data_IF_697479654624
#
_entry.id   IF_697479654624
#
_cell.length_a   1.000
_cell.length_b   1.000
_cell.length_c   1.000
_cell.angle_alpha   90.00
_cell.angle_beta   90.00
_cell.angle_gamma   90.00
#
_symmetry.space_group_name_H-M   'P 1'
#
loop_
_entity.id
_entity.type
_entity.pdbx_description
1 polymer ?
#
# COMPACT_ATOMS: atom_id res chain seq x y z
N UNK A 1 26.17 28.67 0.86
CA UNK A 1 25.75 27.53 2.37
C UNK A 1 24.30 27.03 1.77
N UNK A 2 24.55 25.35 1.59
CA UNK A 2 23.51 24.78 0.81
C UNK A 2 22.09 25.06 1.78
N UNK A 3 20.90 25.57 2.01
CA UNK A 3 19.89 25.78 2.56
C UNK A 3 19.27 24.64 2.46
N UNK A 4 19.05 23.49 4.24
CA UNK A 4 18.56 22.54 4.04
C UNK A 4 17.02 22.68 3.87
N UNK A 5 16.27 22.34 2.78
CA UNK A 5 14.85 22.52 2.45
C UNK A 5 14.14 21.46 3.66
N UNK A 6 13.17 21.58 4.59
CA UNK A 6 12.25 21.13 5.30
C UNK A 6 10.91 21.09 4.48
N UNK A 7 10.29 20.13 4.35
CA UNK A 7 8.58 19.73 4.41
C UNK A 7 8.09 18.45 5.27
N UNK A 8 6.95 18.51 4.95
CA UNK A 8 5.95 17.54 5.81
C UNK A 8 5.81 16.48 4.68
N UNK A 9 5.70 15.72 4.72
CA UNK A 9 4.90 14.39 3.59
C UNK A 9 4.08 13.46 4.68
N UNK A 10 2.56 12.78 3.99
CA UNK A 10 2.09 12.12 5.07
C UNK A 10 1.09 11.44 4.22
N UNK A 11 1.30 10.01 4.81
CA UNK A 11 0.62 8.93 3.93
C UNK A 11 -1.13 8.74 5.05
N UNK A 12 -2.13 9.26 4.71
CA UNK A 12 -3.02 9.63 4.99
C UNK A 12 -4.05 7.99 4.55
N UNK A 13 -3.84 7.32 5.06
CA UNK A 13 -4.97 6.56 4.56
C UNK A 13 -6.48 6.09 5.43
N UNK A 14 -7.48 4.84 4.91
CA UNK A 14 -8.20 5.04 5.64
C UNK A 14 -8.25 5.00 7.30
N UNK A 15 -7.58 3.97 7.51
CA UNK A 15 -7.57 3.75 9.00
C UNK A 15 -6.76 4.70 10.04
N UNK A 16 -5.74 4.87 8.97
CA UNK A 16 -4.67 5.70 10.01
C UNK A 16 -3.76 6.29 9.10
N UNK A 17 -3.65 8.14 9.81
CA UNK A 17 -2.27 8.87 9.53
C UNK A 17 -0.77 8.68 9.68
N UNK A 18 -0.10 9.10 8.67
CA UNK A 18 1.43 8.32 8.87
C UNK A 18 2.06 9.83 8.57
N UNK A 19 2.34 10.97 9.55
CA UNK A 19 3.14 12.02 9.14
C UNK A 19 4.88 11.73 9.28
N UNK A 20 5.27 12.85 8.25
CA UNK A 20 7.03 12.90 8.72
C UNK A 20 7.46 13.93 8.43
N UNK A 21 8.08 14.42 9.49
CA UNK A 21 9.02 15.59 8.97
C UNK A 21 10.20 15.00 8.64
N UNK A 22 10.14 15.73 7.19
CA UNK A 22 11.38 15.35 6.13
C UNK A 22 12.36 16.41 5.79
N UNK A 23 13.73 16.19 5.86
CA UNK A 23 14.79 17.54 5.20
C UNK A 23 15.44 17.15 4.46
N UNK A 24 15.39 17.70 3.06
CA UNK A 24 16.55 17.57 2.39
C UNK A 24 18.14 18.74 2.11
N UNK A 25 18.66 18.01 1.80
CA UNK A 25 19.89 18.56 0.92
C UNK A 25 19.73 18.53 -0.21
N UNK A 26 20.51 19.77 -0.75
CA UNK A 26 21.24 19.93 -2.04
C UNK A 26 21.92 18.47 -2.58
N UNK A 27 21.81 17.50 -3.39
CA UNK A 27 22.72 16.23 -3.19
C UNK A 27 22.64 14.92 -2.30
N UNK A 28 21.90 14.84 -1.10
CA UNK A 28 21.45 14.00 -0.05
C UNK A 28 20.19 13.68 -0.84
N UNK A 29 19.92 12.23 -0.30
CA UNK A 29 19.02 11.44 0.25
C UNK A 29 18.19 12.06 0.97
N UNK A 30 16.84 12.10 1.03
CA UNK A 30 15.89 13.02 2.31
C UNK A 30 16.36 12.12 3.76
N UNK A 31 16.46 12.90 4.75
CA UNK A 31 15.98 12.34 6.19
C UNK A 31 15.10 12.80 6.98
N UNK A 32 14.61 11.21 7.76
CA UNK A 32 13.89 11.78 8.42
C UNK A 32 13.96 12.34 9.66
N UNK A 33 13.60 13.33 10.12
CA UNK A 33 13.77 13.71 11.21
C UNK A 33 12.63 13.85 12.42
N UNK A 34 11.27 13.87 11.91
CA UNK A 34 10.49 12.99 13.03
C UNK A 34 9.32 12.39 12.21
N UNK A 35 8.75 11.82 12.93
CA UNK A 35 7.26 11.12 13.03
C UNK A 35 6.04 11.32 13.89
N UNK A 36 5.02 11.53 13.04
CA UNK A 36 3.93 12.02 14.38
C UNK A 36 2.62 10.29 13.25
N UNK A 37 1.69 9.99 13.99
CA UNK A 37 0.62 9.31 13.48
C UNK A 37 -0.82 10.08 14.46
N UNK A 38 -1.89 9.50 13.40
CA UNK A 38 -3.15 10.49 13.53
C UNK A 38 -4.01 9.38 13.02
N UNK A 39 -5.53 9.62 13.13
CA UNK A 39 -6.52 8.88 12.82
C UNK A 39 -6.59 8.78 11.03
N UNK A 40 -7.04 7.79 10.80
CA UNK A 40 -7.29 7.80 8.72
C UNK A 40 -8.13 8.56 8.67
N UNK A 41 -8.64 8.49 7.54
CA UNK A 41 -9.89 9.21 7.08
C UNK A 41 -10.99 8.96 7.58
N UNK A 42 -11.25 7.38 7.27
CA UNK A 42 -12.58 6.94 8.49
C UNK A 42 -13.12 6.98 9.93
N UNK A 43 -11.80 7.95 10.43
CA UNK A 43 -11.99 7.67 11.87
C UNK A 43 -11.87 9.08 12.57
N UNK A 44 -11.98 10.15 11.21
CA UNK A 44 -11.91 11.52 11.41
C UNK A 44 -13.38 12.19 11.92
N UNK A 45 -13.48 12.32 13.47
CA UNK A 45 -14.46 12.90 13.48
C UNK A 45 -14.67 14.56 13.46
N UNK A 46 -14.07 15.37 13.27
CA UNK A 46 -14.00 16.85 13.19
C UNK A 46 -13.39 16.73 11.51
N UNK A 47 -12.19 18.22 11.78
CA UNK A 47 -12.30 18.63 10.17
C UNK A 47 -10.77 17.94 10.23
N UNK A 48 -10.95 17.09 8.52
CA UNK A 48 -9.22 16.66 8.29
C UNK A 48 -8.35 17.97 8.46
N UNK A 49 -8.28 19.42 8.23
CA UNK A 49 -7.62 20.62 8.83
C UNK A 49 -7.23 20.02 10.26
N UNK A 50 -7.77 20.36 10.81
CA UNK A 50 -7.69 20.13 12.57
C UNK A 50 -6.73 18.82 12.70
N UNK A 51 -7.21 18.09 12.36
CA UNK A 51 -7.04 16.35 12.67
C UNK A 51 -4.89 16.67 12.24
N UNK A 52 -5.03 17.17 10.82
CA UNK A 52 -3.38 17.52 10.42
C UNK A 52 -2.97 17.94 10.86
N UNK A 53 -3.50 19.34 10.99
CA UNK A 53 -2.55 20.40 11.86
C UNK A 53 -2.53 20.47 13.45
N UNK A 54 -3.12 19.24 14.36
CA UNK A 54 -2.90 19.05 15.88
C UNK A 54 -1.94 18.21 15.55
N UNK A 55 -1.46 17.11 14.54
CA UNK A 55 -0.97 16.42 14.42
C UNK A 55 0.87 16.48 13.91
N UNK A 56 0.62 17.69 13.35
CA UNK A 56 1.69 18.36 12.91
C UNK A 56 2.22 20.11 13.66
N UNK A 57 1.70 20.15 14.78
CA UNK A 57 1.82 20.80 15.14
C UNK A 57 2.84 21.57 15.82
N UNK A 58 3.79 20.47 16.66
CA UNK A 58 5.35 20.94 17.12
C UNK A 58 6.39 21.17 16.03
N UNK A 59 5.90 20.79 14.53
CA UNK A 59 6.98 20.86 13.64
C UNK A 59 6.50 22.27 12.86
N UNK A 60 5.58 22.76 12.81
CA UNK A 60 4.83 24.24 12.01
C UNK A 60 5.76 25.10 13.33
N UNK A 61 5.18 24.99 14.87
CA UNK A 61 5.44 25.85 15.63
C UNK A 61 7.72 26.34 15.62
N UNK A 62 8.42 25.08 15.43
CA UNK A 62 9.26 24.94 15.42
C UNK A 62 9.96 25.51 14.18
N UNK A 63 9.33 24.73 12.89
CA UNK A 63 9.89 25.36 11.65
C UNK A 63 9.46 26.29 10.58
N UNK A 64 7.91 26.40 11.13
CA UNK A 64 7.38 27.68 10.99
C UNK A 64 6.45 27.30 9.61
N UNK A 65 5.93 27.36 8.54
CA UNK A 65 5.37 27.15 7.48
C UNK A 65 6.36 26.39 6.20
N UNK A 66 6.26 24.93 6.49
CA UNK A 66 6.58 24.24 5.63
C UNK A 66 5.21 23.64 4.73
N UNK A 67 6.18 23.48 2.93
CA UNK A 67 5.15 22.62 1.93
C UNK A 67 4.52 21.32 2.72
N UNK A 68 3.20 20.71 2.23
CA UNK A 68 3.25 19.92 3.08
C UNK A 68 2.76 18.83 1.64
N UNK A 69 3.20 17.52 1.71
CA UNK A 69 2.54 16.33 0.57
C UNK A 69 1.80 15.85 1.24
N UNK A 70 0.46 15.26 0.56
CA UNK A 70 -0.47 14.48 1.51
C UNK A 70 -0.38 13.24 0.08
N UNK A 71 -0.53 11.81 0.57
CA UNK A 71 -0.81 10.65 -0.30
C UNK A 71 -1.96 10.25 0.68
N UNK A 72 -3.10 9.29 -0.39
CA UNK A 72 -3.47 8.10 -0.10
C UNK A 72 -5.13 8.64 0.15
N UNK A 73 -6.03 7.82 0.66
CA UNK A 73 -7.49 7.90 0.82
C UNK A 73 -8.13 9.63 1.32
N UNK A 74 -6.71 10.44 1.50
CA UNK A 74 -7.30 12.11 1.82
C UNK A 74 -7.71 12.47 0.49
N UNK A 75 -7.19 11.84 -0.57
CA UNK A 75 -7.46 12.65 -1.85
C UNK A 75 -8.84 11.67 -2.60
N UNK A 76 -9.43 11.25 -1.72
CA UNK A 76 -11.06 10.16 -2.58
C UNK A 76 -11.97 10.97 -1.77
N UNK A 77 -13.05 11.05 -2.18
CA UNK A 77 -14.50 11.05 -2.35
C UNK A 77 -14.85 11.38 -1.45
N UNK A 78 -14.54 10.16 0.13
CA UNK A 78 -14.74 10.27 1.41
C UNK A 78 -13.47 11.06 2.36
N UNK A 79 -12.20 11.98 1.34
CA UNK A 79 -11.49 12.55 2.02
C UNK A 79 -11.77 14.04 2.43
N UNK A 80 -10.93 14.87 2.09
CA UNK A 80 -10.34 16.05 2.31
C UNK A 80 -11.20 17.01 0.86
N UNK A 81 -9.86 16.73 -0.19
CA UNK A 81 -10.41 17.31 -1.30
C UNK A 81 -10.05 16.51 -2.41
N UNK A 82 -11.46 16.19 -2.95
CA UNK A 82 -10.56 14.91 -4.36
C UNK A 82 -10.34 15.46 -5.11
N UNK A 83 -9.34 14.15 -5.10
CA UNK A 83 -8.54 14.57 -6.49
C UNK A 83 -8.68 13.33 -7.30
N UNK A 84 -7.93 13.60 -9.29
CA UNK A 84 -8.44 12.94 -9.76
C UNK A 84 -7.78 11.22 -10.50
N UNK A 85 -8.55 10.38 -10.97
CA UNK A 85 -7.67 8.97 -10.73
C UNK A 85 -6.94 9.10 -12.73
N UNK A 86 -5.56 9.42 -12.51
CA UNK A 86 -4.71 8.64 -14.03
C UNK A 86 -4.95 7.63 -14.92
N UNK A 87 -4.91 7.51 -15.73
CA UNK A 87 -5.24 6.16 -16.27
C UNK A 87 -3.67 5.53 -16.76
N UNK A 88 -3.34 4.06 -16.17
CA UNK A 88 -2.53 3.51 -16.41
C UNK A 88 -2.66 3.09 -18.08
N UNK A 89 -1.42 2.74 -19.05
CA UNK A 89 -0.30 2.90 -18.30
C UNK A 89 0.11 4.41 -18.43
N UNK A 90 1.26 4.48 -16.94
CA UNK A 90 1.47 5.36 -16.32
C UNK A 90 3.32 5.38 -16.02
N UNK A 91 3.97 6.26 -15.96
CA UNK A 91 4.91 6.64 -14.94
C UNK A 91 4.50 7.44 -13.58
N UNK A 92 4.72 6.66 -12.54
CA UNK A 92 4.89 7.31 -11.53
C UNK A 92 5.35 8.77 -11.29
N UNK A 93 6.54 9.21 -12.03
CA UNK A 93 6.57 10.66 -11.68
C UNK A 93 6.08 11.14 -12.21
N UNK A 94 4.95 11.25 -13.72
CA UNK A 94 3.85 11.88 -14.00
C UNK A 94 2.50 12.36 -12.96
N UNK A 95 2.31 11.36 -11.77
CA UNK A 95 1.86 11.41 -11.04
C UNK A 95 2.35 12.74 -9.87
N UNK A 96 3.21 12.33 -9.27
CA UNK A 96 3.71 13.92 -8.88
C UNK A 96 3.88 15.16 -9.19
N UNK A 97 3.77 15.69 -10.84
CA UNK A 97 3.38 16.18 -11.61
C UNK A 97 1.98 17.17 -11.75
N UNK A 98 0.69 16.05 -11.12
CA UNK A 98 -0.78 16.67 -11.48
C UNK A 98 -1.06 16.50 -9.56
N UNK A 99 -0.38 16.86 -8.90
CA UNK A 99 -1.09 17.03 -7.25
C UNK A 99 -2.37 18.14 -7.45
N UNK A 100 -3.36 18.32 -6.63
CA UNK A 100 -4.12 19.14 -6.59
C UNK A 100 -3.05 19.87 -4.85
N UNK A 101 -2.79 21.50 -5.43
CA UNK A 101 -2.49 22.17 -4.73
C UNK A 101 -3.46 23.08 -4.07
N UNK A 102 -3.55 23.87 -3.29
CA UNK A 102 -4.30 24.84 -2.49
C UNK A 102 -3.36 24.73 -1.47
N UNK A 103 -3.41 26.15 -0.81
CA UNK A 103 -3.25 26.62 0.34
C UNK A 103 -4.28 26.40 2.02
N UNK A 104 -3.87 26.19 2.94
CA UNK A 104 -4.17 25.78 4.51
C UNK A 104 -3.73 26.44 5.36
N UNK A 105 -4.16 27.69 6.06
CA UNK A 105 -3.32 28.01 7.23
C UNK A 105 -1.81 28.75 7.14
N UNK A 106 -1.59 29.00 5.64
CA UNK A 106 -0.80 29.58 5.40
C UNK A 106 0.81 28.59 4.65
N UNK A 107 0.36 27.07 4.87
CA UNK A 107 1.05 26.65 4.42
C UNK A 107 0.48 25.65 2.96
N UNK A 108 1.03 25.54 1.84
CA UNK A 108 0.98 24.98 0.93
C UNK A 108 0.74 23.59 0.57
N UNK A 109 -0.21 23.14 0.34
CA UNK A 109 -1.01 21.89 0.39
C UNK A 109 -0.99 21.44 -1.03
N UNK A 110 -0.21 20.02 -1.35
CA UNK A 110 -0.06 19.59 -2.76
C UNK A 110 -0.68 17.65 -2.28
N UNK A 111 -2.16 17.23 -3.19
CA UNK A 111 -2.73 15.82 -2.73
C UNK A 111 -2.30 15.35 -4.17
N UNK A 112 -1.63 14.45 -3.81
CA UNK A 112 -1.20 13.14 -5.27
C UNK A 112 -3.01 12.71 -5.21
N UNK A 113 -2.63 12.59 -7.19
CA UNK A 113 -3.65 11.95 -7.65
C UNK A 113 -3.75 10.61 -7.36
N UNK A 114 -4.74 9.57 -7.28
CA UNK A 114 -4.90 7.97 -7.67
C UNK A 114 -4.43 7.61 -9.36
N UNK A 115 -4.79 6.16 -8.72
CA UNK A 115 -4.43 5.51 -10.72
C UNK A 115 -5.97 4.80 -10.91
N UNK A 116 -5.67 5.19 -12.20
CA UNK A 116 -7.24 4.11 -12.65
C UNK A 116 -6.52 3.04 -13.66
N UNK A 117 -7.06 1.80 -13.91
CA UNK A 117 -6.41 1.11 -15.24
C UNK A 117 -8.16 0.23 -15.71
N UNK A 118 -8.24 -0.06 -17.16
CA UNK A 118 -8.57 -0.45 -17.41
C UNK A 118 -8.33 -2.53 -17.56
N UNK A 119 -9.04 -3.10 -16.90
CA UNK A 119 -8.70 -4.45 -17.22
C UNK A 119 -9.10 -5.06 -18.72
N UNK A 120 -8.57 -6.20 -19.34
CA UNK A 120 -8.68 -6.95 -20.02
C UNK A 120 -10.62 -7.26 -20.19
N UNK A 121 -10.99 -7.71 -19.04
CA UNK A 121 -12.69 -7.81 -19.28
C UNK A 121 -13.05 -6.66 -18.87
N UNK A 122 -12.40 -5.31 -19.45
CA UNK A 122 -13.43 -4.40 -19.32
C UNK A 122 -13.98 -3.24 -17.84
N UNK A 123 -13.57 -4.09 -16.88
CA UNK A 123 -13.26 -3.81 -15.47
C UNK A 123 -12.10 -2.58 -14.99
N UNK A 124 -12.60 -1.80 -14.46
CA UNK A 124 -11.97 -0.82 -13.94
C UNK A 124 -11.38 -1.14 -12.67
N UNK A 125 -9.95 -1.41 -12.36
CA UNK A 125 -9.19 -1.19 -10.58
C UNK A 125 -8.95 0.03 -10.59
N UNK A 126 -9.03 0.41 -9.16
CA UNK A 126 -8.50 1.53 -8.96
C UNK A 126 -7.78 1.83 -7.94
N UNK A 127 -6.38 2.31 -7.85
CA UNK A 127 -5.63 2.86 -6.18
C UNK A 127 -5.43 3.82 -6.11
N UNK A 128 -5.21 4.17 -4.63
CA UNK A 128 -4.87 5.55 -4.46
C UNK A 128 -4.00 5.48 -2.75
N UNK A 129 -2.68 5.84 -3.37
CA UNK A 129 -1.39 5.99 -2.11
C UNK A 129 -0.62 4.99 -2.18
N UNK A 130 -1.13 3.65 -3.38
CA UNK A 130 0.11 2.46 -3.33
C UNK A 130 0.83 3.15 -5.00
N UNK A 131 0.60 3.93 -5.81
CA UNK A 131 1.27 4.28 -6.93
C UNK A 131 2.91 5.34 -5.95
N UNK A 132 2.61 5.75 -4.98
CA UNK A 132 3.41 6.51 -4.28
C UNK A 132 4.80 5.79 -3.98
N UNK A 133 4.28 4.27 -3.63
CA UNK A 133 5.06 3.63 -3.00
C UNK A 133 5.90 2.71 -4.63
N UNK A 134 5.15 2.76 -5.64
CA UNK A 134 5.39 2.23 -6.72
C UNK A 134 6.70 3.32 -7.34
N UNK A 135 6.20 4.53 -7.14
CA UNK A 135 7.26 5.42 -7.43
C UNK A 135 8.56 5.59 -6.45
N UNK A 136 8.59 5.06 -5.72
CA UNK A 136 9.86 4.89 -4.34
C UNK A 136 10.08 3.75 -4.46
N UNK A 137 9.54 2.44 -5.16
CA UNK A 137 10.06 1.83 -5.22
C UNK A 137 11.27 1.82 -6.29
N UNK A 138 10.55 2.20 -7.80
CA UNK A 138 11.23 2.76 -8.66
C UNK A 138 12.64 3.79 -8.42
N UNK A 139 12.39 4.26 -7.29
CA UNK A 139 13.65 5.50 -7.08
C UNK A 139 14.87 4.90 -6.24
N UNK A 140 14.14 3.62 -5.72
CA UNK A 140 15.61 2.94 -4.75
C UNK A 140 17.06 2.57 -5.81
N UNK A 141 16.65 1.96 -6.94
CA UNK A 141 17.74 1.76 -7.61
C UNK A 141 17.41 1.58 -8.87
N UNK A 142 18.45 1.95 -9.77
CA UNK A 142 18.29 1.90 -11.51
C UNK A 142 17.55 0.66 -12.40
N UNK A 143 17.82 -0.40 -11.59
CA UNK A 143 17.96 -2.14 -12.50
C UNK A 143 15.81 -2.11 -12.32
N UNK A 144 15.07 -1.31 -10.96
CA UNK A 144 13.71 -1.44 -11.08
C UNK A 144 12.86 -0.59 -12.15
N UNK A 145 14.39 0.51 -12.87
CA UNK A 145 13.13 1.40 -13.93
C UNK A 145 13.48 0.19 -15.02
N UNK A 146 14.10 -0.61 -15.27
CA UNK A 146 14.22 -1.53 -16.19
C UNK A 146 13.63 -2.87 -16.87
N UNK A 147 12.77 -3.30 -17.72
CA UNK A 147 12.41 -4.27 -17.77
C UNK A 147 10.84 -5.00 -17.17
N UNK A 148 10.64 -5.98 -16.69
CA UNK A 148 9.25 -6.18 -16.28
C UNK A 148 9.43 -6.46 -14.51
N UNK A 149 8.27 -6.01 -13.96
CA UNK A 149 7.97 -6.57 -12.95
C UNK A 149 7.08 -6.86 -12.06
N UNK A 150 6.95 -7.32 -11.03
CA UNK A 150 5.60 -7.97 -10.46
C UNK A 150 6.02 -7.03 -9.52
N UNK A 151 4.82 -6.13 -8.64
CA UNK A 151 4.97 -6.06 -7.26
C UNK A 151 3.70 -5.68 -6.35
N UNK A 152 3.24 -6.68 -5.18
CA UNK A 152 2.16 -7.25 -4.35
C UNK A 152 2.60 -5.98 -3.04
N UNK A 153 1.82 -5.22 -2.97
CA UNK A 153 0.89 -4.45 -1.86
C UNK A 153 -0.04 -4.58 -0.84
N UNK A 154 0.71 -5.56 0.06
CA UNK A 154 -0.24 -5.95 1.01
C UNK A 154 -1.45 -5.18 1.73
N UNK A 155 -2.47 -4.85 1.85
CA UNK A 155 -3.38 -4.08 3.10
C UNK A 155 -4.71 -4.77 2.97
N UNK A 156 -5.43 -3.58 3.73
CA UNK A 156 -6.65 -3.83 3.28
C UNK A 156 -7.35 -4.17 2.07
N UNK A 157 -6.85 -3.70 1.08
CA UNK A 157 -6.78 -3.79 -0.18
C UNK A 157 -5.23 -4.32 -0.88
N UNK A 158 -5.14 -5.56 -1.35
CA UNK A 158 -3.85 -6.03 -1.67
C UNK A 158 -3.81 -5.48 -2.89
N UNK A 159 -3.06 -4.71 -3.66
CA UNK A 159 -2.31 -4.47 -5.03
C UNK A 159 -0.89 -5.44 -5.20
N UNK A 160 -1.57 -5.72 -6.44
CA UNK A 160 -0.48 -6.49 -7.47
C UNK A 160 -0.26 -5.74 -8.53
N UNK A 161 0.91 -5.01 -8.84
CA UNK A 161 0.85 -3.82 -9.69
C UNK A 161 2.28 -4.85 -10.88
N UNK A 162 1.96 -4.53 -12.48
CA UNK A 162 3.09 -4.77 -12.94
C UNK A 162 3.53 -3.93 -13.66
N UNK A 163 4.38 -3.52 -13.47
CA UNK A 163 5.40 -2.38 -13.48
C UNK A 163 5.97 -3.02 -15.28
N UNK A 164 6.57 -1.87 -16.09
CA UNK A 164 7.14 -2.27 -17.20
C UNK A 164 8.09 -1.22 -17.75
N UNK A 165 9.76 -1.64 -17.71
CA UNK A 165 10.36 -0.52 -17.71
C UNK A 165 10.13 1.07 -17.15
N UNK A 166 9.90 0.94 -15.94
CA UNK A 166 9.63 2.00 -15.35
C UNK A 166 8.22 2.74 -15.06
N UNK A 167 7.14 1.79 -15.99
CA UNK A 167 5.90 2.15 -16.22
C UNK A 167 5.08 1.74 -15.36
N UNK A 168 4.09 1.96 -14.43
CA UNK A 168 2.73 0.95 -14.07
C UNK A 168 2.10 0.76 -15.54
N UNK A 169 2.42 -0.73 -15.74
CA UNK A 169 1.37 -0.58 -17.16
C UNK A 169 -0.01 -0.81 -16.83
N UNK A 170 -0.55 -1.83 -15.11
CA UNK A 170 -2.06 -1.94 -15.08
C UNK A 170 -1.71 -2.84 -13.57
N UNK A 171 -2.42 -2.88 -12.72
CA UNK A 171 -3.04 -3.28 -11.42
C UNK A 171 -4.23 -4.07 -11.15
N UNK A 172 -3.64 -5.10 -10.15
CA UNK A 172 -5.32 -5.96 -9.94
C UNK A 172 -5.17 -5.54 -8.55
N UNK A 173 -6.78 -5.61 -7.84
CA UNK A 173 -6.77 -5.32 -6.35
C UNK A 173 -7.50 -6.50 -6.16
N UNK A 174 -7.39 -6.81 -4.85
CA UNK A 174 -7.48 -8.03 -4.03
C UNK A 174 -8.09 -7.66 -2.65
N UNK A 175 -9.21 -8.05 -2.03
CA UNK A 175 -9.62 -7.63 -0.97
C UNK A 175 -9.65 -8.52 0.22
N UNK A 176 -8.49 -8.77 0.31
CA UNK A 176 -7.97 -9.78 1.32
C UNK A 176 -7.68 -9.59 2.54
N UNK A 177 -7.01 -8.39 2.61
CA UNK A 177 -7.25 -7.97 4.22
C UNK A 177 -8.70 -7.43 4.88
N UNK A 178 -9.31 -6.68 3.56
CA UNK A 178 -10.83 -6.11 4.24
C UNK A 178 -12.04 -7.91 4.20
N UNK A 179 -11.49 -8.69 3.68
CA UNK A 179 -12.47 -9.92 4.45
C UNK A 179 -12.33 -10.84 5.17
N UNK A 180 -10.61 -10.71 5.61
CA UNK A 180 -10.54 -11.42 6.38
C UNK A 180 -10.91 -10.60 7.80
N UNK A 181 -10.72 -9.17 8.01
CA UNK A 181 -11.34 -8.58 9.32
C UNK A 181 -12.67 -8.41 9.25
N UNK A 182 -13.90 -8.77 7.76
CA UNK A 182 -15.09 -9.17 8.05
C UNK A 182 -15.46 -10.38 8.33
N UNK A 183 -14.44 -11.28 8.11
CA UNK A 183 -15.00 -13.18 8.29
C UNK A 183 -14.52 -13.48 9.93
N UNK A 184 -13.64 -12.32 9.93
CA UNK A 184 -13.27 -12.75 11.70
C UNK A 184 -14.22 -11.91 12.44
N UNK A 185 -14.58 -10.52 12.17
CA UNK A 185 -15.50 -9.88 12.91
C UNK A 185 -16.74 -10.23 12.84
N UNK A 186 -17.67 -10.60 11.76
CA UNK A 186 -18.94 -10.05 11.60
C UNK A 186 -19.13 -11.80 11.05
N UNK A 187 -18.58 -12.79 10.95
CA UNK A 187 -19.13 -14.19 10.29
C UNK A 187 -19.31 -15.29 11.83
N UNK A 188 -19.52 -16.42 11.26
CA UNK A 188 -19.86 -17.71 12.21
C UNK A 188 -18.03 -18.26 12.36
N UNK A 189 -17.32 -18.04 11.41
CA UNK A 189 -16.33 -18.80 10.85
C UNK A 189 -15.43 -18.79 12.07
N UNK A 190 -15.28 -17.80 13.13
CA UNK A 190 -14.20 -17.87 14.07
C UNK A 190 -14.81 -18.02 15.44
N UNK A 191 -14.92 -18.95 16.04
CA UNK A 191 -15.66 -19.33 17.76
C UNK A 191 -14.67 -18.29 18.43
N UNK A 192 -13.40 -18.15 18.59
CA UNK A 192 -12.42 -17.17 19.83
C UNK A 192 -11.89 -17.10 19.02
N UNK A 193 -11.64 -15.14 19.10
CA UNK A 193 -10.82 -14.47 18.57
C UNK A 193 -9.26 -14.69 19.07
N UNK A 194 -7.93 -14.77 18.63
CA UNK A 194 -7.14 -14.55 19.32
C UNK A 194 -6.25 -13.90 18.06
N UNK A 195 -5.21 -12.67 19.02
CA UNK A 195 -4.47 -12.20 18.39
C UNK A 195 -2.73 -12.98 18.19
N UNK A 196 -2.59 -14.04 19.15
CA UNK A 196 -1.87 -15.51 18.26
C UNK A 196 -1.44 -16.16 17.16
N UNK A 197 -0.58 -15.31 16.47
CA UNK A 197 0.02 -16.09 15.24
C UNK A 197 0.67 -17.84 15.07
N UNK A 198 -0.09 -18.72 14.68
CA UNK A 198 0.26 -19.66 14.66
C UNK A 198 0.41 -19.78 12.70
N UNK A 199 1.94 -20.19 12.64
CA UNK A 199 2.57 -20.75 11.65
C UNK A 199 2.31 -21.85 10.99
N UNK A 200 2.03 -22.87 11.18
CA UNK A 200 1.47 -24.17 10.63
C UNK A 200 0.03 -24.41 10.78
N UNK A 201 -0.69 -23.57 11.06
CA UNK A 201 -2.14 -23.29 10.64
C UNK A 201 -2.16 -22.27 9.37
N UNK A 202 -1.26 -21.44 9.73
CA UNK A 202 -1.75 -20.60 8.38
C UNK A 202 -1.02 -21.46 7.59
N UNK A 203 0.03 -22.12 7.37
CA UNK A 203 0.44 -22.95 6.21
C UNK A 203 -0.36 -23.70 5.53
N UNK A 204 -1.22 -24.34 7.04
CA UNK A 204 -2.03 -25.37 6.07
C UNK A 204 -3.68 -25.08 5.26
N UNK A 205 -3.60 -23.38 6.36
CA UNK A 205 -5.05 -22.63 5.28
C UNK A 205 -4.24 -22.27 3.75
N UNK A 206 -3.00 -21.52 3.68
CA UNK A 206 -2.54 -21.57 2.45
C UNK A 206 -2.55 -22.66 1.61
N UNK A 207 -2.15 -23.66 1.76
CA UNK A 207 -1.47 -24.81 0.98
C UNK A 207 -3.27 -25.79 0.58
N UNK A 208 -4.63 -25.23 1.74
CA UNK A 208 -5.52 -25.60 1.16
C UNK A 208 -6.03 -25.01 0.02
N UNK A 209 -5.96 -23.80 -0.44
CA UNK A 209 -6.03 -22.94 -1.92
C UNK A 209 -5.73 -22.90 -2.68
N UNK A 210 -4.03 -22.90 -2.43
CA UNK A 210 -3.02 -23.44 -3.50
C UNK A 210 -3.20 -24.93 -4.37
N UNK A 211 -3.59 -25.90 -3.00
CA UNK A 211 -3.72 -27.22 -4.07
C UNK A 211 -5.30 -27.64 -4.01
N UNK A 212 -6.62 -26.94 -3.94
CA UNK A 212 -7.80 -27.20 -4.76
C UNK A 212 -8.02 -26.31 -6.07
N UNK A 213 -9.00 -27.12 -6.57
CA UNK A 213 -9.79 -26.71 -7.71
C UNK A 213 -9.96 -25.53 -7.69
N UNK A 214 -10.28 -25.13 -8.96
CA UNK A 214 -10.30 -23.74 -9.43
C UNK A 214 -11.84 -23.30 -8.89
N UNK A 215 -11.95 -22.49 -8.31
CA UNK A 215 -13.35 -22.33 -7.65
C UNK A 215 -13.91 -22.75 -6.28
N UNK A 216 -13.28 -23.36 -5.36
CA UNK A 216 -13.55 -23.86 -4.77
C UNK A 216 -13.24 -22.73 -2.91
N UNK A 217 -13.25 -21.83 -3.66
CA UNK A 217 -12.81 -20.44 -3.00
C UNK A 217 -13.97 -20.56 -1.73
N UNK A 218 -15.29 -20.36 -2.02
CA UNK A 218 -16.70 -19.90 -1.49
C UNK A 218 -16.90 -21.11 -0.41
N UNK A 219 -16.89 -22.19 -0.76
CA UNK A 219 -16.43 -23.95 -0.10
C UNK A 219 -16.00 -23.65 0.86
N UNK A 220 -14.36 -23.48 0.49
CA UNK A 220 -13.26 -23.84 0.97
C UNK A 220 -13.43 -22.82 2.30
N UNK A 221 -13.78 -21.75 2.69
CA UNK A 221 -14.15 -20.91 3.64
C UNK A 221 -14.68 -21.72 4.47
N UNK A 222 -15.55 -22.43 4.50
CA UNK A 222 -15.88 -23.08 5.78
C UNK A 222 -15.37 -24.12 6.48
N UNK A 223 -14.15 -24.61 5.82
CA UNK A 223 -13.41 -25.30 6.16
C UNK A 223 -12.77 -24.83 7.45
N UNK A 224 -12.72 -23.39 8.02
CA UNK A 224 -12.17 -22.52 9.10
C UNK A 224 -13.41 -23.18 10.04
N UNK A 225 -14.25 -23.07 10.26
CA UNK A 225 -15.61 -23.52 11.03
C UNK A 225 -15.26 -25.17 11.34
N UNK A 226 -15.53 -26.04 10.53
CA UNK A 226 -15.83 -27.27 10.30
C UNK A 226 -14.15 -27.70 11.11
N UNK A 227 -13.31 -27.41 10.51
CA UNK A 227 -12.22 -27.87 11.50
C UNK A 227 -11.76 -27.73 12.53
N UNK A 228 -12.40 -26.52 13.42
CA UNK A 228 -12.63 -26.38 14.79
C UNK A 228 -13.80 -27.37 15.67
N UNK A 229 -14.79 -27.56 14.59
CA UNK A 229 -15.89 -28.13 15.43
C UNK A 229 -15.10 -29.97 15.78
N UNK A 230 -13.87 -30.65 14.22
CA UNK A 230 -13.97 -31.75 14.27
C UNK A 230 -12.41 -31.72 15.12
N UNK A 231 -12.07 -30.72 16.01
CA UNK A 231 -10.83 -30.34 16.59
C UNK A 231 -9.35 -30.68 16.05
N UNK A 232 -9.76 -30.20 14.64
CA UNK A 232 -8.35 -30.56 13.45
C UNK A 232 -7.63 -29.26 13.86
N UNK A 233 -8.17 -28.16 14.24
CA UNK A 233 -7.55 -27.03 14.57
C UNK A 233 -8.34 -26.19 16.21
N UNK A 234 -7.56 -25.74 16.59
CA UNK A 234 -8.10 -25.16 17.73
C UNK A 234 -8.52 -23.56 17.57
N UNK A 235 -9.22 -23.26 18.80
CA UNK A 235 -10.13 -21.65 18.10
C UNK A 235 -8.63 -20.64 17.78
N UNK A 236 -7.64 -20.76 18.71
CA UNK A 236 -6.25 -19.93 18.51
C UNK A 236 -5.58 -19.99 17.03
N UNK A 237 -5.71 -21.03 16.58
CA UNK A 237 -5.20 -21.24 15.18
C UNK A 237 -6.13 -20.63 14.18
N UNK A 238 -7.50 -21.22 14.40
CA UNK A 238 -8.71 -20.44 13.54
C UNK A 238 -8.12 -19.25 12.87
N UNK A 239 -7.59 -18.06 13.07
CA UNK A 239 -7.75 -16.71 12.69
C UNK A 239 -6.27 -16.98 11.72
N UNK A 240 -5.57 -18.14 12.26
CA UNK A 240 -4.15 -18.21 11.03
C UNK A 240 -4.36 -19.06 10.38
N UNK A 241 -5.31 -19.88 10.49
CA UNK A 241 -5.44 -20.99 9.29
C UNK A 241 -6.59 -20.31 8.28
N UNK A 242 -7.54 -19.21 8.91
CA UNK A 242 -8.19 -18.42 7.76
C UNK A 242 -7.13 -17.26 7.08
N UNK A 243 -6.51 -16.82 7.77
CA UNK A 243 -5.51 -15.56 7.12
C UNK A 243 -4.69 -16.52 5.64
N UNK A 244 -4.15 -17.89 6.52
CA UNK A 244 -3.31 -18.74 5.54
C UNK A 244 -4.22 -18.53 4.31
N UNK A 245 -5.44 -18.89 4.13
CA UNK A 245 -6.61 -19.52 3.15
C UNK A 245 -6.50 -18.34 2.53
N UNK A 246 -7.24 -17.02 2.87
CA UNK A 246 -7.14 -15.98 2.04
C UNK A 246 -5.88 -15.82 0.98
N UNK A 247 -4.76 -15.53 1.86
CA UNK A 247 -3.62 -14.75 1.19
C UNK A 247 -3.14 -15.69 0.18
N UNK A 248 -3.48 -17.60 0.74
CA UNK A 248 -3.08 -18.32 -0.27
C UNK A 248 -4.05 -18.21 -1.86
N UNK A 249 -5.12 -18.18 -1.74
CA UNK A 249 -6.38 -17.63 -2.68
C UNK A 249 -6.04 -16.52 -3.37
N UNK A 250 -5.48 -15.36 -2.79
CA UNK A 250 -4.80 -13.88 -3.93
C UNK A 250 -3.84 -14.27 -4.18
N UNK A 251 -2.47 -14.91 -4.03
CA UNK A 251 -1.41 -15.16 -4.46
C UNK A 251 -1.81 -16.62 -5.71
N UNK A 252 -2.45 -17.49 -5.25
CA UNK A 252 -3.11 -18.41 -6.61
C UNK A 252 -3.61 -17.64 -7.85
N UNK A 253 -4.30 -16.40 -7.30
CA UNK A 253 -5.06 -15.69 -8.55
C UNK A 253 -4.18 -14.73 -9.53
N UNK A 254 -3.15 -14.30 -8.51
CA UNK A 254 -1.96 -13.20 -8.87
C UNK A 254 -0.91 -14.44 -10.04
N UNK A 255 -0.71 -15.35 -9.62
CA UNK A 255 0.56 -16.31 -9.96
C UNK A 255 0.08 -16.85 -11.21
N UNK A 256 -1.43 -17.51 -11.65
CA UNK A 256 -2.02 -17.43 -12.68
C UNK A 256 -2.88 -16.41 -13.57
N UNK A 257 -2.79 -15.19 -13.37
CA UNK A 257 -3.19 -14.17 -14.00
C UNK A 257 -2.51 -14.29 -15.45
N UNK A 258 -3.12 -13.72 -16.61
CA UNK A 258 -3.06 -13.96 -17.53
C UNK A 258 -2.34 -12.63 -17.99
N UNK A 259 -2.09 -11.60 -17.62
CA UNK A 259 -1.74 -10.21 -17.79
C UNK A 259 -0.37 -9.75 -17.23
N UNK A 260 0.42 -11.03 -16.94
CA UNK A 260 1.14 -10.86 -16.80
C UNK A 260 2.52 -12.71 -16.44
N UNK A 261 3.57 -12.88 -16.62
CA UNK A 261 4.08 -13.81 -16.53
C UNK A 261 5.14 -14.19 -15.18
N UNK A 262 4.45 -14.63 -14.14
CA UNK A 262 5.29 -14.79 -12.89
C UNK A 262 6.52 -15.87 -12.80
N UNK A 263 6.89 -16.69 -13.80
CA UNK A 263 7.97 -17.21 -14.36
C UNK A 263 9.09 -16.93 -14.74
N UNK A 264 8.49 -15.41 -15.31
CA UNK A 264 9.84 -14.63 -15.93
C UNK A 264 10.48 -13.58 -15.34
N UNK A 265 10.18 -13.64 -13.83
CA UNK A 265 10.31 -12.42 -13.41
C UNK A 265 11.45 -13.00 -12.28
N UNK A 266 12.59 -12.93 -12.08
CA UNK A 266 13.34 -13.18 -11.00
C UNK A 266 12.92 -12.86 -9.43
N UNK A 267 11.99 -12.11 -9.39
CA UNK A 267 11.61 -12.24 -8.01
C UNK A 267 10.17 -11.41 -7.86
N UNK A 268 9.30 -11.22 -6.71
CA UNK A 268 8.19 -10.36 -6.43
C UNK A 268 8.53 -9.29 -5.33
N UNK A 269 8.79 -8.32 -5.76
CA UNK A 269 8.51 -6.84 -4.61
C UNK A 269 7.39 -6.81 -3.68
N UNK A 270 7.91 -7.25 -2.61
CA UNK A 270 6.50 -6.60 -1.10
C UNK A 270 6.59 -5.69 -0.46
N UNK A 271 5.93 -4.67 -1.02
CA UNK A 271 5.71 -3.45 -0.15
C UNK A 271 4.60 -3.41 0.83
N UNK A 272 4.47 -3.22 2.28
CA UNK A 272 3.51 -3.72 2.90
C UNK A 272 4.06 -3.67 4.39
N UNK A 273 3.10 -3.82 5.41
CA UNK A 273 3.35 -3.81 7.00
C UNK A 273 4.51 -5.17 7.38
N UNK A 274 5.46 -5.11 7.46
CA UNK A 274 6.55 -6.40 7.81
C UNK A 274 5.47 -7.86 8.28
N UNK A 275 5.05 -7.74 9.20
CA UNK A 275 4.34 -9.16 9.38
C UNK A 275 3.34 -9.56 8.14
N UNK A 276 2.86 -8.68 7.54
CA UNK A 276 1.26 -9.38 5.99
C UNK A 276 2.43 -9.50 4.88
N UNK A 277 3.78 -8.62 5.09
CA UNK A 277 4.87 -9.09 3.67
C UNK A 277 5.07 -10.13 4.15
N UNK A 278 5.58 -10.86 5.38
CA UNK A 278 6.01 -11.64 5.64
C UNK A 278 5.03 -13.12 5.46
N UNK A 279 3.92 -13.27 4.95
CA UNK A 279 2.83 -13.78 5.28
C UNK A 279 2.88 -13.74 4.38
N UNK A 280 2.77 -12.95 2.79
CA UNK A 280 2.60 -12.98 1.79
C UNK A 280 4.05 -14.11 1.31
N UNK A 281 4.70 -13.38 1.08
CA UNK A 281 6.55 -14.01 1.16
C UNK A 281 6.41 -15.65 1.31
N UNK A 282 5.61 -15.94 2.28
CA UNK A 282 5.66 -17.67 2.94
C UNK A 282 4.81 -18.00 2.24
N UNK A 283 3.60 -17.62 1.54
CA UNK A 283 2.97 -18.19 0.40
C UNK A 283 3.15 -18.45 -1.01
N UNK A 284 3.87 -17.56 -1.43
CA UNK A 284 4.81 -17.24 -2.48
C UNK A 284 6.11 -18.32 -2.57
N UNK A 285 6.86 -18.10 -1.50
CA UNK A 285 7.60 -19.56 -1.39
C UNK A 285 7.28 -20.65 -1.32
N UNK A 286 6.35 -20.85 -0.66
CA UNK A 286 5.23 -22.22 -1.13
C UNK A 286 5.21 -22.62 -2.35
N UNK A 287 4.89 -21.62 -3.35
CA UNK A 287 4.65 -22.21 -4.62
C UNK A 287 6.20 -21.98 -5.08
N UNK A 288 7.23 -21.69 -4.93
CA UNK A 288 8.40 -21.76 -5.35
C UNK A 288 9.50 -20.03 -5.91
N UNK A 289 8.38 -19.29 -5.88
CA UNK A 289 8.66 -17.79 -6.06
C UNK A 289 9.72 -16.98 -4.84
N UNK A 290 10.44 -16.13 -5.35
CA UNK A 290 11.43 -15.73 -4.88
C UNK A 290 11.13 -14.41 -4.24
N UNK A 291 11.16 -13.71 -3.24
CA UNK A 291 10.74 -12.34 -2.94
C UNK A 291 11.51 -11.58 -2.22
N UNK A 292 11.23 -10.20 -2.57
CA UNK A 292 12.45 -8.82 -1.87
C UNK A 292 11.36 -8.57 -1.09
N UNK A 293 11.01 -8.09 0.82
CA UNK A 293 10.32 -7.27 1.38
C UNK A 293 10.97 -5.93 1.36
N UNK A 294 10.47 -5.24 1.11
CA UNK A 294 10.79 -3.55 0.75
C UNK A 294 10.68 -3.01 2.27
N UNK A 295 11.22 -2.24 2.59
CA UNK A 295 11.56 -1.53 3.62
C UNK A 295 9.82 -0.05 3.40
N UNK A 296 9.26 -0.90 3.75
CA UNK A 296 7.62 0.44 3.74
C UNK A 296 8.11 1.87 3.43
N UNK A 297 8.81 2.05 5.04
CA UNK A 297 8.70 3.86 5.43
C UNK A 297 10.02 4.09 4.96
N UNK A 298 10.34 3.65 3.86
CA UNK A 298 11.77 4.31 3.27
C UNK A 298 11.70 3.79 1.82
N UNK A 299 10.89 3.13 1.55
CA UNK A 299 9.38 3.18 -0.17
C UNK A 299 8.54 4.72 0.17
N UNK A 300 7.96 4.75 1.11
CA UNK A 300 7.34 5.88 0.91
C UNK A 300 8.01 6.88 1.00
N UNK A 301 8.82 6.91 1.80
CA UNK A 301 10.01 8.38 1.68
C UNK A 301 10.81 8.76 0.36
N UNK A 302 10.89 7.94 -0.37
CA UNK A 302 11.63 7.83 -1.81
C UNK A 302 10.23 8.21 -2.60
N UNK A 303 9.16 7.65 -2.56
CA UNK A 303 8.43 8.59 -2.75
C UNK A 303 7.69 10.00 -3.20
N UNK A 304 7.77 10.22 -1.79
CA UNK A 304 7.47 11.68 -0.81
C UNK A 304 8.79 12.64 -2.30
N UNK A 305 9.78 12.14 -1.71
CA UNK A 305 11.70 12.86 -2.18
C UNK A 305 10.72 13.03 -3.59
N UNK A 306 10.39 12.46 -4.35
CA UNK A 306 9.89 12.67 -5.91
C UNK A 306 8.96 13.56 -6.62
N UNK A 307 8.35 13.38 -5.25
CA UNK A 307 6.98 14.73 -5.34
C UNK A 307 7.55 16.00 -5.31
N UNK A 308 8.51 16.20 -3.95
CA UNK A 308 8.86 17.16 -3.42
C UNK A 308 9.65 18.40 -4.60
N UNK A 309 10.75 17.12 -5.20
CA UNK A 309 11.40 17.72 -6.49
C UNK A 309 10.78 18.00 -7.50
N UNK A 310 9.41 17.03 -8.05
CA UNK A 310 8.85 17.55 -9.18
C UNK A 310 8.15 18.93 -8.60
N UNK A 311 7.61 19.32 -8.07
CA UNK A 311 7.24 20.74 -7.52
C UNK A 311 7.87 21.64 -7.26
N UNK A 312 9.34 21.57 -6.55
CA UNK A 312 10.51 22.71 -6.81
C UNK A 312 10.82 23.04 -8.39
N UNK A 313 10.85 21.86 -8.90
CA UNK A 313 11.08 22.01 -10.82
C UNK A 313 10.39 23.04 -11.43
N UNK A 314 8.96 23.20 -11.17
CA UNK A 314 7.75 23.48 -11.16
C UNK A 314 7.83 25.01 -11.51
N UNK A 315 8.21 25.11 -9.96
CA UNK A 315 8.03 26.43 -9.65
C UNK A 315 9.21 27.20 -10.20
N UNK A 316 10.62 26.81 -10.23
CA UNK A 316 11.55 27.50 -11.41
C UNK A 316 11.16 27.74 -12.96
N UNK A 317 10.57 27.06 -13.28
CA UNK A 317 10.06 27.48 -14.97
C UNK A 317 9.00 28.12 -14.93
N UNK A 318 7.99 28.70 -14.10
CA UNK A 318 7.20 29.58 -13.88
C UNK A 318 7.87 30.79 -13.30
N UNK A 319 8.89 31.12 -13.43
CA UNK A 319 9.62 32.68 -13.04
C UNK A 319 10.90 32.61 -14.15
#
# INVERSE_FOLDING_TARGET
MSQDQYFIAVDWGSTRLRAFLCKHSLNANIELVARNNGPGVTKVSDSFEKTLFDCIEPWTTEYGRLPIYLAGQIGSSIGWRETEYLPCPISPEQVASKCLIFEELGHEISILPGLSCLLPNQHYDLMRGEELQVLGWLNQRPENRKGQHLICLPGTHTKWVFVNNGQIIMFKTAMTGELYDILVNHSILIQNKTASFDQAAFDQGAKFTLQSEAGSFVHGLFSVRSKQLFSQITGQQSTSYLSGLLIGSDVRAAINANEWNVDSLDKIALIGAPHLSKSFARVLELEGYKTEICKLTQTTLAGFSSVFRATESSLITTS
#
